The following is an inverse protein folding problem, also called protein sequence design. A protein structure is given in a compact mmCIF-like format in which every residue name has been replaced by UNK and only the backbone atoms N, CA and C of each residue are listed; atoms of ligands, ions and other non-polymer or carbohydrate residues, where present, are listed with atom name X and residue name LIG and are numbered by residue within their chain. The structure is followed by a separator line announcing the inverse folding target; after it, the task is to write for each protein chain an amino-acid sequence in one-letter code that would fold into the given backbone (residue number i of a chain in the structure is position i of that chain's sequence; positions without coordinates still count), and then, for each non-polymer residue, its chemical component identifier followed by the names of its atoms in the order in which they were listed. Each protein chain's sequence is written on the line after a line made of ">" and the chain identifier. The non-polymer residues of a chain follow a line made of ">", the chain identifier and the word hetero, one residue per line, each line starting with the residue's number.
data_IF_321768324964
#
_entry.id   IF_321768324964
#
_cell.length_a   1.000
_cell.length_b   1.000
_cell.length_c   1.000
_cell.angle_alpha   90.00
_cell.angle_beta   90.00
_cell.angle_gamma   90.00
#
_symmetry.space_group_name_H-M   'P 1'
#
loop_
_entity.id
_entity.type
_entity.pdbx_description
1 polymer ?
#
# COMPACT_ATOMS: atom_id res chain seq x y z
N UNK A 1 -11.96 23.73 23.41
CA UNK A 1 -12.15 21.97 22.62
C UNK A 1 -10.55 21.51 22.30
N UNK A 2 -10.31 20.16 22.71
CA UNK A 2 -9.37 19.04 22.40
C UNK A 2 -9.41 19.11 20.99
N UNK A 3 -8.81 19.52 19.68
CA UNK A 3 -8.79 18.98 18.35
C UNK A 3 -8.00 17.99 18.21
N UNK A 4 -8.82 16.98 18.06
CA UNK A 4 -7.75 15.78 17.85
C UNK A 4 -7.06 15.78 16.65
N UNK A 5 -5.83 15.85 16.10
CA UNK A 5 -5.09 15.91 15.51
C UNK A 5 -5.23 14.84 14.24
N UNK A 6 -5.99 14.56 13.85
CA UNK A 6 -6.10 13.52 12.50
C UNK A 6 -4.74 13.71 11.69
N UNK A 7 -3.85 12.52 11.34
CA UNK A 7 -2.82 12.34 11.20
C UNK A 7 -3.11 10.99 10.64
N UNK A 8 -2.96 11.18 8.99
CA UNK A 8 -3.24 9.78 8.34
C UNK A 8 -1.72 9.81 7.84
N UNK A 9 -1.24 8.27 7.97
CA UNK A 9 -0.07 8.22 7.09
C UNK A 9 -0.38 6.62 5.94
N UNK A 10 -0.83 6.95 4.70
CA UNK A 10 -1.02 5.63 4.16
C UNK A 10 0.33 5.57 3.16
N UNK A 11 0.54 4.29 2.76
CA UNK A 11 1.56 3.36 1.81
C UNK A 11 0.59 3.34 0.80
N UNK A 12 1.46 3.41 -0.25
CA UNK A 12 1.30 2.46 -1.71
C UNK A 12 2.66 1.82 -2.10
N UNK A 13 2.36 0.55 -2.25
CA UNK A 13 3.30 -0.08 -2.96
C UNK A 13 2.58 -0.96 -3.97
N UNK A 14 3.58 -0.70 -5.37
CA UNK A 14 3.47 -0.75 -6.75
C UNK A 14 4.12 -2.64 -6.96
N UNK A 15 3.48 -3.34 -7.42
CA UNK A 15 4.17 -4.77 -7.98
C UNK A 15 3.42 -5.39 -8.98
N UNK A 16 4.50 -5.19 -9.96
CA UNK A 16 4.31 -5.58 -11.64
C UNK A 16 4.72 -6.81 -11.33
N UNK A 17 4.16 -8.12 -11.18
CA UNK A 17 4.96 -9.77 -11.49
C UNK A 17 4.30 -9.97 -13.29
N UNK A 18 5.99 -9.91 -13.63
CA UNK A 18 5.99 -10.45 -15.21
C UNK A 18 6.37 -12.02 -14.43
N UNK A 19 5.48 -13.12 -14.86
CA UNK A 19 5.99 -14.29 -14.74
C UNK A 19 6.41 -14.76 -16.25
N UNK A 20 7.47 -15.24 -16.09
CA UNK A 20 8.16 -15.18 -17.54
C UNK A 20 8.38 -16.92 -17.61
N UNK A 21 7.27 -17.55 -18.19
CA UNK A 21 7.29 -18.83 -18.37
C UNK A 21 8.28 -19.37 -19.60
N UNK A 22 9.29 -20.04 -19.03
CA UNK A 22 10.39 -21.17 -20.11
C UNK A 22 9.64 -21.97 -20.52
N UNK A 23 9.47 -21.92 -21.94
CA UNK A 23 8.77 -23.26 -22.96
C UNK A 23 9.83 -24.66 -22.81
N UNK A 24 10.08 -25.17 -21.82
CA UNK A 24 10.27 -26.09 -22.96
C UNK A 24 9.51 -27.53 -22.92
N UNK A 25 9.09 -27.63 -23.83
CA UNK A 25 8.79 -28.94 -25.06
C UNK A 25 7.91 -29.77 -24.23
N UNK A 26 6.86 -29.59 -23.67
CA UNK A 26 5.27 -30.64 -23.49
C UNK A 26 4.05 -30.08 -23.94
N UNK A 27 3.64 -31.05 -24.61
CA UNK A 27 2.37 -30.70 -25.20
C UNK A 27 0.93 -30.03 -23.69
N UNK A 28 0.90 -28.66 -23.68
CA UNK A 28 0.35 -28.41 -22.44
C UNK A 28 -1.21 -28.18 -23.52
N UNK A 29 -1.92 -28.52 -23.16
CA UNK A 29 -3.67 -28.48 -23.33
C UNK A 29 -3.55 -27.32 -23.07
N UNK A 30 -3.88 -26.11 -23.97
CA UNK A 30 -3.84 -24.58 -24.12
C UNK A 30 -4.79 -24.15 -22.62
N UNK A 31 -4.21 -24.01 -21.49
CA UNK A 31 -4.38 -23.61 -20.53
C UNK A 31 -3.76 -22.21 -21.02
N UNK A 32 -5.61 -21.04 -20.97
CA UNK A 32 -5.46 -19.78 -21.49
C UNK A 32 -3.77 -19.27 -20.96
N UNK A 33 -3.19 -18.48 -21.32
CA UNK A 33 -1.98 -17.58 -20.84
C UNK A 33 -2.38 -17.02 -20.02
N UNK A 34 -2.08 -16.84 -18.41
CA UNK A 34 -2.37 -15.99 -17.55
C UNK A 34 -2.55 -14.48 -17.42
N UNK A 35 -3.61 -14.31 -17.80
CA UNK A 35 -3.63 -12.15 -18.04
C UNK A 35 -2.61 -11.96 -17.56
N UNK A 36 -1.87 -10.94 -18.29
CA UNK A 36 -0.63 -10.07 -17.60
C UNK A 36 -1.52 -9.38 -16.44
N UNK A 37 -0.67 -9.63 -14.92
CA UNK A 37 -1.01 -9.12 -13.55
C UNK A 37 -0.41 -7.77 -13.15
N UNK A 38 -1.37 -6.79 -12.71
CA UNK A 38 -0.60 -5.98 -12.28
C UNK A 38 -1.28 -5.78 -10.33
N UNK A 39 -0.89 -5.95 -9.83
CA UNK A 39 -0.61 -5.52 -8.34
C UNK A 39 -0.39 -4.08 -7.75
N UNK A 40 -1.18 -3.87 -6.94
CA UNK A 40 -1.52 -2.95 -6.42
C UNK A 40 -1.22 -2.68 -4.66
N UNK A 41 -0.91 -2.88 -3.69
CA UNK A 41 -0.44 -3.20 -2.26
C UNK A 41 -1.04 -1.74 -1.11
N UNK A 42 -1.89 -1.35 -1.05
CA UNK A 42 -2.17 -0.26 -0.23
C UNK A 42 -1.97 -0.38 1.38
N UNK A 43 -0.90 0.01 2.39
CA UNK A 43 -0.85 -0.04 3.66
C UNK A 43 -1.60 0.96 4.30
N UNK A 44 -2.11 0.66 5.48
CA UNK A 44 -2.72 1.78 6.52
C UNK A 44 -1.61 1.83 7.40
N UNK A 45 -1.27 2.58 8.05
CA UNK A 45 -0.46 2.66 9.07
C UNK A 45 -0.80 3.47 10.60
N UNK A 46 -0.33 2.83 11.52
CA UNK A 46 -0.48 3.49 12.53
C UNK A 46 0.34 4.48 12.91
N UNK A 47 0.39 5.30 13.84
CA UNK A 47 0.92 6.52 14.30
C UNK A 47 2.22 6.00 14.35
N UNK A 48 2.71 4.88 14.41
CA UNK A 48 4.00 4.19 15.03
C UNK A 48 4.77 3.66 13.75
N UNK A 49 4.22 3.61 12.79
CA UNK A 49 4.54 2.32 11.60
C UNK A 49 4.15 1.38 11.55
N UNK A 50 3.39 0.87 12.51
CA UNK A 50 2.75 -0.68 12.83
C UNK A 50 2.16 -0.74 11.44
N UNK A 51 1.54 -1.61 10.93
CA UNK A 51 0.22 -1.60 9.64
C UNK A 51 -0.85 -2.32 10.29
N UNK A 52 -1.75 -1.29 10.01
CA UNK A 52 -3.13 -1.54 10.80
C UNK A 52 -3.98 -2.07 9.93
N UNK A 53 -3.97 -2.07 8.10
CA UNK A 53 -4.96 -2.54 7.20
C UNK A 53 -3.60 -2.82 5.64
N UNK A 54 -4.04 -3.90 5.19
CA UNK A 54 -3.46 -4.06 3.83
C UNK A 54 -4.48 -4.12 3.12
N UNK A 55 -5.10 -3.46 2.04
CA UNK A 55 -5.53 -3.56 0.74
C UNK A 55 -4.69 -4.54 -0.64
N UNK A 56 -5.41 -4.94 -1.52
CA UNK A 56 -4.68 -5.11 -2.13
C UNK A 56 -5.55 -4.98 -3.70
N UNK A 57 -5.24 -4.34 -4.59
CA UNK A 57 -5.99 -4.06 -5.88
C UNK A 57 -5.36 -4.88 -7.12
N UNK A 58 -5.91 -5.57 -7.17
CA UNK A 58 -5.40 -6.60 -9.09
C UNK A 58 -5.92 -6.50 -10.08
N UNK A 59 -5.41 -6.24 -11.04
CA UNK A 59 -5.80 -5.87 -12.06
C UNK A 59 -5.39 -7.03 -13.25
N UNK A 60 -6.05 -7.14 -14.29
CA UNK A 60 -5.70 -7.96 -14.76
C UNK A 60 -6.64 -7.59 -16.86
N UNK A 61 -5.56 -7.88 -17.82
CA UNK A 61 -6.38 -7.76 -19.49
C UNK A 61 -7.66 -8.92 -19.17
N UNK A 62 -8.04 -8.97 -20.68
CA UNK A 62 -9.14 -9.53 -21.11
C UNK A 62 -8.85 -10.70 -20.99
N UNK A 63 -10.46 -11.73 -20.88
CA UNK A 63 -9.94 -13.28 -20.80
C UNK A 63 -10.48 -13.29 -18.83
N UNK A 64 -10.51 -14.93 -19.21
CA UNK A 64 -10.80 -15.77 -17.55
C UNK A 64 -9.65 -15.50 -16.78
N UNK A 65 -10.06 -14.58 -15.77
CA UNK A 65 -9.04 -14.96 -14.31
C UNK A 65 -9.21 -15.65 -13.61
N UNK A 66 -7.87 -16.32 -13.17
CA UNK A 66 -7.84 -17.09 -11.77
C UNK A 66 -6.38 -16.70 -11.17
N UNK A 67 -7.09 -15.74 -9.85
CA UNK A 67 -6.30 -15.50 -8.72
C UNK A 67 -5.76 -16.42 -7.72
N UNK A 68 -4.74 -16.24 -7.05
CA UNK A 68 -4.96 -16.55 -5.43
C UNK A 68 -3.87 -15.83 -4.61
N UNK A 69 -4.39 -15.87 -3.34
CA UNK A 69 -4.79 -15.18 -2.51
C UNK A 69 -5.82 -15.22 -1.09
N UNK A 70 -5.21 -14.72 0.04
CA UNK A 70 -5.73 -14.94 1.44
C UNK A 70 -6.84 -13.77 1.65
N UNK A 71 -8.02 -13.22 1.14
CA UNK A 71 -8.84 -12.29 1.51
C UNK A 71 -9.49 -12.25 2.38
N UNK A 72 -10.19 -11.35 3.34
CA UNK A 72 -11.15 -11.78 4.31
C UNK A 72 -12.27 -10.76 3.57
N UNK A 73 -12.35 -9.93 2.75
CA UNK A 73 -13.44 -9.89 2.00
C UNK A 73 -12.62 -9.07 0.13
N UNK A 74 -13.62 -9.48 -0.81
CA UNK A 74 -13.23 -9.17 -2.31
C UNK A 74 -14.18 -8.31 -2.53
N UNK A 75 -13.80 -7.25 -3.36
CA UNK A 75 -14.76 -7.14 -3.66
C UNK A 75 -14.34 -6.26 -5.66
N UNK A 76 -15.35 -6.59 -6.20
CA UNK A 76 -15.08 -6.74 -7.77
C UNK A 76 -15.34 -4.98 -8.10
N UNK A 77 -13.89 -4.34 -8.69
CA UNK A 77 -14.26 -2.84 -9.44
C UNK A 77 -14.87 -2.39 -10.69
N UNK A 78 -14.62 -3.64 -11.57
CA UNK A 78 -15.27 -3.63 -12.58
C UNK A 78 -16.22 -3.43 -13.02
N UNK A 79 -17.19 -4.19 -12.43
CA UNK A 79 -18.74 -4.69 -12.90
C UNK A 79 -19.06 -4.60 -10.99
N UNK A 80 -20.92 -4.73 -11.13
CA UNK A 80 -21.91 -5.15 -10.00
C UNK A 80 -21.80 -6.15 -9.18
N UNK A 81 -21.43 -7.51 -10.08
CA UNK A 81 -21.50 -9.08 -10.17
C UNK A 81 -20.48 -9.32 -8.67
N UNK A 82 -20.69 -10.19 -8.32
CA UNK A 82 -19.64 -10.12 -6.71
C UNK A 82 -18.54 -11.25 -7.33
N UNK A 83 -17.45 -11.19 -6.75
CA UNK A 83 -16.55 -12.35 -7.16
C UNK A 83 -16.42 -13.13 -5.77
N UNK A 84 -16.76 -14.54 -5.72
CA UNK A 84 -16.67 -15.53 -4.88
C UNK A 84 -15.13 -15.82 -4.88
N UNK A 85 -14.54 -16.05 -3.56
CA UNK A 85 -13.42 -16.59 -2.97
C UNK A 85 -13.24 -18.34 -2.73
N UNK A 86 -13.20 -19.03 -3.09
CA UNK A 86 -13.10 -20.30 -2.61
C UNK A 86 -11.95 -21.35 -1.79
N UNK A 87 -11.66 -21.06 -0.51
CA UNK A 87 -9.98 -21.12 0.21
C UNK A 87 -9.30 -19.92 -0.46
N UNK A 88 -7.92 -20.04 -0.66
CA UNK A 88 -6.96 -19.01 -1.92
C UNK A 88 -7.73 -18.92 -2.90
N UNK A 89 -8.68 -19.60 -3.59
CA UNK A 89 -8.49 -19.40 -4.95
C UNK A 89 -9.71 -18.47 -5.72
N UNK A 90 -9.62 -17.43 -6.51
CA UNK A 90 -10.82 -16.44 -6.98
C UNK A 90 -10.80 -17.53 -8.49
N UNK A 91 -12.13 -16.98 -8.95
CA UNK A 91 -11.74 -17.67 -10.64
C UNK A 91 -13.39 -16.85 -11.29
N UNK A 92 -13.08 -15.87 -12.32
CA UNK A 92 -14.13 -14.56 -12.37
C UNK A 92 -14.10 -14.77 -14.10
N UNK A 93 -15.08 -15.25 -14.73
CA UNK A 93 -15.09 -15.52 -16.03
C UNK A 93 -15.30 -14.09 -16.31
N UNK A 94 -15.08 -13.25 -17.29
CA UNK A 94 -14.32 -12.27 -17.99
C UNK A 94 -14.43 -12.05 -19.33
N UNK A 95 -15.68 -11.44 -20.01
CA UNK A 95 -15.87 -11.16 -21.26
C UNK A 95 -15.44 -9.67 -21.22
N UNK A 96 -15.18 -8.42 -20.42
CA UNK A 96 -14.65 -7.64 -20.15
C UNK A 96 -13.09 -7.06 -20.78
N UNK A 97 -12.89 -6.20 -21.52
CA UNK A 97 -11.34 -5.51 -22.24
C UNK A 97 -10.31 -6.30 -20.74
N UNK A 98 -11.01 -5.10 -19.57
CA UNK A 98 -10.27 -5.53 -18.26
C UNK A 98 -10.73 -5.88 -16.75
N UNK A 99 -10.68 -6.49 -16.25
CA UNK A 99 -10.60 -6.74 -14.86
C UNK A 99 -10.31 -6.65 -13.93
N UNK A 100 -10.83 -5.95 -12.85
CA UNK A 100 -10.30 -5.40 -11.58
C UNK A 100 -10.68 -5.60 -10.16
N UNK A 101 -10.07 -6.13 -8.91
CA UNK A 101 -10.85 -6.34 -7.63
C UNK A 101 -10.18 -5.66 -6.68
N UNK A 102 -10.70 -5.79 -5.83
CA UNK A 102 -9.97 -5.24 -4.57
C UNK A 102 -9.93 -6.37 -3.44
N UNK A 103 -9.03 -6.63 -2.71
CA UNK A 103 -8.97 -7.73 -1.70
C UNK A 103 -8.46 -7.03 -0.38
N UNK A 104 -9.39 -6.95 0.78
CA UNK A 104 -8.48 -6.67 2.14
C UNK A 104 -7.53 -8.21 2.61
N UNK A 105 -6.25 -8.00 3.11
CA UNK A 105 -5.40 -8.97 3.03
C UNK A 105 -5.86 -10.08 4.45
N UNK A 106 -5.86 -10.87 4.81
CA UNK A 106 -5.43 -11.14 5.70
C UNK A 106 -4.41 -11.41 6.74
N UNK A 107 -2.77 -11.33 6.40
CA UNK A 107 -1.98 -11.22 6.90
C UNK A 107 -1.63 -9.86 6.54
N UNK A 108 -1.00 -9.24 7.56
CA UNK A 108 -0.87 -7.47 7.31
C UNK A 108 1.10 -7.25 7.37
N UNK A 109 1.60 -8.38 7.23
CA UNK A 109 3.38 -8.03 7.50
C UNK A 109 3.44 -7.76 5.62
N UNK A 110 4.77 -6.30 5.99
CA UNK A 110 4.90 -5.93 4.82
C UNK A 110 6.72 -6.24 4.51
N UNK A 111 7.02 -6.33 3.17
CA UNK A 111 8.75 -6.53 3.07
C UNK A 111 9.59 -5.10 3.77
N UNK A 112 8.81 -4.15 4.16
CA UNK A 112 9.46 -2.92 4.86
C UNK A 112 8.91 -2.84 6.21
N UNK A 113 10.23 -2.66 7.45
CA UNK A 113 9.80 -2.30 8.80
C UNK A 113 9.80 -1.17 8.93
N UNK A 114 8.75 -0.33 9.08
CA UNK A 114 8.26 1.13 9.23
C UNK A 114 8.48 1.58 10.44
N UNK A 115 9.41 2.61 10.89
CA UNK A 115 8.94 2.84 12.38
C UNK A 115 8.77 4.60 11.87
N UNK A 116 8.10 5.29 13.21
CA UNK A 116 7.87 6.52 13.23
C UNK A 116 8.22 7.14 14.10
N UNK A 117 8.41 7.94 14.36
CA UNK A 117 9.20 8.88 15.63
C UNK A 117 9.08 10.41 15.37
N UNK A 118 8.65 10.91 16.62
CA UNK A 118 8.15 12.21 16.64
C UNK A 118 9.15 13.31 17.80
N UNK A 119 9.34 14.42 17.52
CA UNK A 119 10.23 15.16 18.36
C UNK A 119 9.58 16.65 18.29
N UNK A 120 9.09 17.42 19.37
CA UNK A 120 8.67 18.25 19.81
C UNK A 120 9.60 19.49 19.99
N UNK A 121 10.11 20.65 19.37
CA UNK A 121 11.01 21.47 19.72
C UNK A 121 12.45 21.04 20.56
N UNK A 122 12.64 19.91 19.65
CA UNK A 122 13.71 18.91 19.72
C UNK A 122 13.79 17.43 20.65
N UNK A 123 12.59 17.75 21.43
CA UNK A 123 12.45 16.53 22.40
C UNK A 123 11.57 15.57 22.48
N UNK A 124 11.76 14.49 22.63
CA UNK A 124 11.10 12.77 21.93
C UNK A 124 9.83 13.12 22.78
N UNK A 125 8.43 12.80 22.18
CA UNK A 125 7.60 12.79 22.37
C UNK A 125 6.62 11.94 21.91
N UNK A 126 5.23 11.12 22.38
CA UNK A 126 4.50 10.22 21.87
C UNK A 126 3.44 10.53 20.87
N UNK A 127 2.85 10.22 19.92
CA UNK A 127 2.04 10.62 18.80
C UNK A 127 0.59 11.24 19.83
N UNK A 128 0.38 10.39 20.69
CA UNK A 128 -0.78 10.53 21.77
C UNK A 128 -0.46 12.18 22.65
N UNK A 129 0.31 12.94 22.65
CA UNK A 129 1.21 13.59 23.26
C UNK A 129 0.72 15.15 22.87
N UNK A 130 1.24 14.70 21.27
CA UNK A 130 1.72 16.19 20.78
C UNK A 130 -0.10 16.88 20.34
N UNK A 131 -0.82 16.07 20.54
CA UNK A 131 -2.21 16.87 20.60
C UNK A 131 -2.59 18.05 21.48
N UNK A 132 -2.90 19.05 20.34
CA UNK A 132 -2.66 20.07 21.20
C UNK A 132 -1.52 21.05 21.76
N UNK A 133 -0.79 20.58 21.49
CA UNK A 133 1.04 21.11 21.34
C UNK A 133 1.17 22.05 20.71
N UNK A 134 2.08 23.32 20.70
CA UNK A 134 2.70 24.15 19.60
C UNK A 134 4.14 24.27 19.60
N UNK A 135 4.61 24.11 18.87
CA UNK A 135 5.98 24.09 18.59
C UNK A 135 6.36 23.36 17.28
N UNK A 136 7.85 23.61 17.11
CA UNK A 136 8.53 22.65 15.92
C UNK A 136 8.42 21.37 16.02
N UNK A 137 7.75 20.90 15.41
CA UNK A 137 7.50 19.71 15.22
C UNK A 137 8.63 18.64 13.88
N UNK A 138 9.42 18.11 14.47
CA UNK A 138 9.57 17.15 13.63
C UNK A 138 9.46 15.43 13.40
N UNK A 139 8.77 14.99 12.51
CA UNK A 139 8.63 13.48 12.28
C UNK A 139 9.69 13.07 11.49
N UNK A 140 10.48 12.05 12.32
CA UNK A 140 11.15 11.26 11.28
C UNK A 140 10.54 9.71 11.12
N UNK A 141 10.70 8.84 9.70
CA UNK A 141 9.97 8.04 9.13
C UNK A 141 11.38 6.98 8.74
N UNK A 142 11.33 6.18 9.98
CA UNK A 142 12.72 5.16 9.28
C UNK A 142 11.94 3.75 8.69
N UNK A 143 12.74 2.91 7.09
CA UNK A 143 12.38 2.21 6.79
C UNK A 143 13.50 1.05 6.79
N UNK A 144 13.17 0.32 6.44
CA UNK A 144 14.34 -1.18 6.83
C UNK A 144 13.42 -2.71 6.68
N UNK A 145 14.37 -3.24 6.21
CA UNK A 145 14.31 -4.82 5.19
C UNK A 145 13.34 -5.34 6.25
N UNK A 146 12.40 -5.89 6.37
CA UNK A 146 11.88 -7.14 6.98
C UNK A 146 12.53 -8.71 6.24
N UNK A 147 13.36 -8.98 7.23
CA UNK A 147 13.86 -10.25 7.24
C UNK A 147 12.98 -11.70 7.49
N UNK A 148 11.82 -11.22 7.77
CA UNK A 148 10.79 -12.58 7.68
C UNK A 148 10.13 -12.25 6.40
N UNK A 149 10.57 -11.86 5.32
CA UNK A 149 9.56 -11.84 3.72
C UNK A 149 11.09 -11.98 2.72
N UNK A 150 10.91 -12.80 1.60
CA UNK A 150 11.78 -12.83 0.91
C UNK A 150 12.27 -11.06 0.54
N UNK A 151 13.68 -11.16 0.97
CA UNK A 151 14.27 -10.04 0.57
C UNK A 151 14.09 -9.34 -1.36
N UNK A 152 13.60 -10.84 -1.62
CA UNK A 152 13.19 -9.65 -3.63
C UNK A 152 12.28 -8.60 -3.79
N UNK A 153 11.18 -8.88 -2.50
CA UNK A 153 10.19 -7.93 -2.18
C UNK A 153 10.95 -6.27 -1.89
N UNK A 154 12.05 -6.60 -0.87
CA UNK A 154 12.67 -5.12 -0.74
C UNK A 154 13.77 -5.00 -1.62
N UNK A 155 14.37 -5.05 -2.37
CA UNK A 155 15.34 -5.27 -3.55
C UNK A 155 15.14 -4.77 -4.45
N UNK A 156 13.68 -4.97 -5.05
CA UNK A 156 12.98 -4.62 -6.66
C UNK A 156 11.61 -3.94 -6.63
N UNK A 157 11.19 -3.93 -5.65
CA UNK A 157 9.96 -2.89 -5.03
C UNK A 157 10.25 -1.66 -4.67
N UNK A 158 9.41 0.03 -5.51
CA UNK A 158 9.27 0.52 -4.74
C UNK A 158 8.15 0.91 -3.82
N UNK A 159 8.66 1.29 -2.76
CA UNK A 159 8.02 2.04 -1.72
C UNK A 159 7.51 3.55 -1.93
N UNK A 160 5.98 3.67 -2.03
CA UNK A 160 5.91 5.30 -1.47
C UNK A 160 4.95 5.69 -0.29
N UNK A 161 5.50 6.22 0.44
CA UNK A 161 4.89 6.75 1.77
C UNK A 161 3.88 8.09 1.64
N UNK A 162 3.36 8.00 2.32
CA UNK A 162 2.20 9.25 1.83
C UNK A 162 1.61 9.62 3.35
N UNK A 163 1.90 10.71 3.54
CA UNK A 163 1.48 11.56 4.72
C UNK A 163 0.45 12.68 4.90
N UNK A 164 -0.62 12.52 5.61
CA UNK A 164 -1.50 13.97 4.77
C UNK A 164 -1.64 14.90 6.50
N UNK A 165 -1.25 16.26 6.07
CA UNK A 165 -1.11 17.10 7.47
C UNK A 165 -2.04 18.39 7.47
N UNK A 166 -3.09 18.44 8.01
CA UNK A 166 -3.84 19.81 8.56
C UNK A 166 -2.99 20.88 8.13
N UNK A 167 -2.99 21.50 6.56
CA UNK A 167 -2.31 23.16 6.49
C UNK A 167 -2.96 23.67 7.29
N UNK A 168 -4.06 23.79 8.03
CA UNK A 168 -4.27 25.05 9.13
C UNK A 168 -3.80 24.61 10.77
N UNK A 169 -3.04 23.88 10.50
CA UNK A 169 -2.34 23.16 11.58
C UNK A 169 -0.86 23.15 11.54
N UNK A 170 -0.46 22.86 10.48
CA UNK A 170 0.68 22.63 10.08
C UNK A 170 1.14 23.56 9.19
N UNK A 171 2.24 24.61 9.11
CA UNK A 171 2.67 25.36 8.36
C UNK A 171 4.32 24.96 7.81
N UNK A 172 4.91 25.36 7.14
CA UNK A 172 6.39 25.64 7.27
C UNK A 172 6.85 24.33 7.11
N UNK A 173 6.25 23.73 6.29
CA UNK A 173 6.58 22.07 5.83
C UNK A 173 7.37 22.43 5.01
N UNK A 174 8.63 21.36 5.66
CA UNK A 174 10.12 20.84 4.21
C UNK A 174 10.15 19.59 5.02
N UNK A 175 10.27 18.50 3.36
CA UNK A 175 10.61 17.41 3.70
C UNK A 175 11.67 17.48 2.57
N UNK A 176 13.06 17.39 2.98
CA UNK A 176 13.72 16.99 1.45
C UNK A 176 14.08 15.55 0.38
N UNK A 177 13.63 16.22 -0.63
CA UNK A 177 13.30 14.36 -1.36
C UNK A 177 12.35 13.57 -1.71
N UNK A 178 11.33 14.60 -0.54
CA UNK A 178 9.59 14.34 -0.61
C UNK A 178 8.62 15.11 -1.77
N UNK A 179 7.89 14.74 -2.71
CA UNK A 179 6.98 15.16 -3.09
C UNK A 179 6.07 16.47 -2.14
N UNK A 180 5.48 17.38 -2.23
CA UNK A 180 5.05 18.10 -0.84
C UNK A 180 4.01 18.97 -2.28
N UNK A 181 2.65 18.43 -1.99
CA UNK A 181 1.43 19.16 -3.08
C UNK A 181 0.70 19.48 -1.42
N UNK A 182 -0.97 20.45 -2.48
CA UNK A 182 -1.74 20.82 -1.86
C UNK A 182 -2.78 19.54 -2.26
N UNK A 183 -3.74 19.62 -1.01
CA UNK A 183 -5.01 18.62 -1.65
C UNK A 183 -6.25 19.13 -0.56
N UNK A 184 -6.76 20.35 -1.36
CA UNK A 184 -7.78 20.86 -0.19
C UNK A 184 -7.32 21.86 0.73
N UNK A 185 -7.69 21.11 1.94
CA UNK A 185 -6.76 22.19 3.61
C UNK A 185 -5.51 21.52 3.51
N UNK A 186 -5.52 19.82 3.08
CA UNK A 186 -4.60 19.35 3.09
C UNK A 186 -3.06 19.67 2.54
N UNK A 187 -1.86 19.12 3.42
CA UNK A 187 -0.72 19.13 2.49
C UNK A 187 -0.33 17.41 2.60
N UNK A 188 -0.06 16.96 1.23
CA UNK A 188 0.24 15.57 1.45
C UNK A 188 2.00 15.69 0.94
N UNK A 189 2.42 14.54 1.55
CA UNK A 189 4.02 14.16 1.56
C UNK A 189 4.42 13.03 0.82
N UNK A 190 4.67 12.78 -0.04
CA UNK A 190 5.16 11.83 -0.58
C UNK A 190 6.55 11.66 -0.56
N UNK A 191 7.12 11.06 -0.10
CA UNK A 191 8.81 10.59 -0.18
C UNK A 191 8.70 8.82 -1.01
N UNK A 192 9.50 8.91 -2.32
CA UNK A 192 9.55 7.87 -2.44
C UNK A 192 10.61 6.94 -2.69
N UNK A 193 11.08 5.53 -2.03
CA UNK A 193 12.04 5.11 -1.89
C UNK A 193 12.37 3.99 -3.22
N UNK A 194 13.14 3.89 -3.64
CA UNK A 194 13.31 3.08 -5.10
C UNK A 194 14.26 2.27 -4.62
N UNK A 195 14.21 0.79 -5.21
CA UNK A 195 15.09 -0.26 -4.81
C UNK A 195 16.67 0.34 -5.38
#
# INVERSE_FOLDING_TARGET
>A
MRKTIAMTISLVLLMSLILMAVAAGQPVMASQMPSEKEEIIYGLLEHDGQVRQLTVVNMFGAGDVVDYGRYRTVQNLTSSEPVEQVDDRLSVPNDAAHFSYRGDLEETALPWMIKIQYQLDGQMISAGELAGESGQLLITVSVSENTQIDPVFFDHYMLQLTLSLDGTTFSEIESPGATIANAGQHKVISPTILP
#
